data_IF_683225382745
#
_entry.id   IF_683225382745
#
_cell.length_a   1.000
_cell.length_b   1.000
_cell.length_c   1.000
_cell.angle_alpha   90.00
_cell.angle_beta   90.00
_cell.angle_gamma   90.00
#
_symmetry.space_group_name_H-M   'P 1'
#
loop_
_entity.id
_entity.type
_entity.pdbx_description
1 polymer ?
#
# COMPACT_ATOMS: atom_id res chain seq x y z
N UNK A 1 21.28 12.80 2.50
CA UNK A 1 20.35 11.76 2.84
C UNK A 1 21.36 10.49 3.04
N UNK A 2 21.43 9.72 3.94
CA UNK A 2 22.41 8.69 4.71
C UNK A 2 21.56 7.81 4.49
N UNK A 3 22.28 6.43 3.79
CA UNK A 3 21.64 5.21 4.09
C UNK A 3 21.48 4.41 5.03
N UNK A 4 20.46 3.96 5.67
CA UNK A 4 20.82 2.74 7.04
C UNK A 4 20.81 1.78 6.83
N UNK A 5 21.74 1.32 7.29
CA UNK A 5 22.43 -0.51 7.05
C UNK A 5 21.36 -1.07 7.52
N UNK A 6 20.98 -1.03 8.68
CA UNK A 6 20.32 -1.86 9.44
C UNK A 6 18.84 -2.03 8.68
N UNK A 7 17.92 -0.61 8.37
CA UNK A 7 16.97 -0.63 7.89
C UNK A 7 16.79 -1.15 6.41
N UNK A 8 17.71 -1.43 5.54
CA UNK A 8 17.69 -1.91 4.16
C UNK A 8 18.15 -3.31 4.84
N UNK A 9 18.78 -3.69 5.80
CA UNK A 9 19.09 -5.18 6.02
C UNK A 9 17.69 -5.84 6.70
N UNK A 10 17.12 -4.81 7.33
CA UNK A 10 15.73 -5.59 8.14
C UNK A 10 15.01 -5.51 6.49
N UNK A 11 14.71 -4.56 5.73
CA UNK A 11 13.62 -4.85 5.11
C UNK A 11 13.90 -6.01 3.72
N UNK A 12 15.41 -6.12 3.60
CA UNK A 12 15.80 -7.06 2.55
C UNK A 12 15.27 -8.86 3.11
N UNK A 13 15.70 -8.76 4.78
CA UNK A 13 14.93 -9.99 5.63
C UNK A 13 13.90 -10.05 5.33
N UNK A 14 12.53 -9.30 5.67
CA UNK A 14 11.47 -8.96 5.52
C UNK A 14 10.46 -9.54 4.36
N UNK A 15 11.10 -8.72 2.93
CA UNK A 15 10.71 -9.21 1.68
C UNK A 15 11.22 -10.39 1.51
N UNK A 16 12.36 -11.17 1.55
CA UNK A 16 13.08 -12.41 1.36
C UNK A 16 12.08 -13.37 1.87
N UNK A 17 11.26 -12.99 3.52
CA UNK A 17 10.84 -14.43 3.85
C UNK A 17 9.41 -13.89 3.30
N UNK A 18 9.06 -13.05 3.21
CA UNK A 18 7.02 -12.98 2.22
C UNK A 18 7.66 -13.88 0.74
N UNK A 19 8.62 -13.82 0.16
CA UNK A 19 8.72 -14.98 -0.33
C UNK A 19 9.37 -16.25 -0.37
N UNK A 20 9.12 -16.73 0.53
CA UNK A 20 9.73 -18.23 0.96
C UNK A 20 10.87 -18.43 0.89
N UNK A 21 12.16 -17.68 0.69
CA UNK A 21 13.57 -18.02 0.02
C UNK A 21 14.23 -18.18 1.46
N UNK A 22 14.68 -18.40 1.36
CA UNK A 22 16.00 -18.89 1.98
C UNK A 22 17.47 -17.93 1.76
N UNK A 23 18.22 -17.38 2.43
CA UNK A 23 19.47 -16.69 2.89
C UNK A 23 20.24 -17.58 1.17
N UNK A 24 20.35 -18.70 1.09
CA UNK A 24 20.87 -19.22 0.21
C UNK A 24 20.37 -19.47 -0.78
N UNK A 25 18.88 -19.70 -1.20
CA UNK A 25 18.37 -19.76 -2.32
C UNK A 25 18.64 -18.04 -3.04
N UNK A 26 18.12 -16.67 -2.56
CA UNK A 26 18.50 -15.41 -2.50
C UNK A 26 20.30 -15.41 -3.08
N UNK A 27 20.91 -15.92 -2.30
CA UNK A 27 22.56 -16.05 -2.69
C UNK A 27 22.54 -16.80 -4.16
N UNK A 28 22.04 -17.71 -4.52
CA UNK A 28 22.21 -18.41 -5.72
C UNK A 28 21.05 -17.91 -6.89
N UNK A 29 19.96 -17.37 -6.56
CA UNK A 29 19.44 -16.49 -7.71
C UNK A 29 20.71 -14.89 -7.99
N UNK A 30 21.32 -14.53 -6.80
CA UNK A 30 21.89 -13.36 -7.34
C UNK A 30 23.62 -13.71 -7.25
N UNK A 31 23.65 -15.22 -7.49
CA UNK A 31 25.65 -15.57 -8.17
C UNK A 31 26.03 -15.12 -6.87
N UNK A 32 25.89 -14.63 -5.54
CA UNK A 32 26.67 -14.52 -4.73
C UNK A 32 26.53 -15.29 -3.64
N UNK A 33 27.34 -15.45 -2.60
CA UNK A 33 27.14 -16.53 -1.13
C UNK A 33 26.25 -15.80 -0.32
N UNK A 34 25.77 -17.01 0.43
CA UNK A 34 24.67 -16.75 1.85
C UNK A 34 25.18 -15.98 2.22
N UNK A 35 26.24 -15.84 2.94
CA UNK A 35 27.16 -15.03 3.99
C UNK A 35 27.01 -13.90 3.63
N UNK A 36 27.11 -13.18 2.08
CA UNK A 36 27.08 -11.82 1.83
C UNK A 36 25.35 -11.06 2.07
N UNK A 37 24.43 -12.34 2.15
CA UNK A 37 22.97 -11.92 2.17
C UNK A 37 22.93 -12.01 3.54
N UNK A 38 23.52 -13.11 4.46
CA UNK A 38 23.35 -12.57 6.09
C UNK A 38 23.84 -11.18 6.48
N UNK A 39 24.79 -10.93 6.30
CA UNK A 39 25.45 -9.51 5.93
C UNK A 39 24.84 -8.19 6.28
N UNK A 40 24.25 -8.08 4.86
CA UNK A 40 23.23 -7.27 4.46
C UNK A 40 22.04 -7.63 5.46
N UNK A 41 21.44 -8.37 5.87
CA UNK A 41 20.39 -8.72 6.15
C UNK A 41 20.85 -8.14 8.40
N UNK A 42 21.96 -8.29 8.13
CA UNK A 42 22.46 -7.70 9.84
C UNK A 42 23.07 -6.55 9.75
N UNK A 43 22.35 -5.53 9.11
CA UNK A 43 23.22 -4.55 8.70
C UNK A 43 24.27 -4.04 8.71
N UNK A 44 25.59 -5.07 8.38
CA UNK A 44 27.04 -5.00 8.27
C UNK A 44 27.35 -4.51 7.07
N UNK A 45 26.71 -4.62 5.86
CA UNK A 45 27.02 -4.40 4.92
C UNK A 45 25.86 -4.00 4.09
N UNK A 46 26.08 -3.12 3.17
CA UNK A 46 25.58 -2.35 2.11
C UNK A 46 25.40 -3.55 0.88
N UNK A 47 24.31 -3.90 0.24
CA UNK A 47 24.14 -4.62 -1.38
C UNK A 47 25.37 -3.83 -2.19
N UNK A 48 25.94 -4.32 -2.96
CA UNK A 48 26.74 -3.73 -4.20
C UNK A 48 25.48 -3.07 -5.35
N UNK A 49 25.77 -1.72 -5.90
CA UNK A 49 25.03 -0.76 -6.95
C UNK A 49 24.95 -2.03 -8.21
N UNK A 50 25.53 -2.44 -8.40
CA UNK A 50 25.60 -3.44 -9.61
C UNK A 50 24.41 -4.27 -9.22
N UNK A 51 23.95 -5.34 -8.10
CA UNK A 51 23.06 -6.09 -8.16
C UNK A 51 21.41 -5.73 -7.54
N UNK A 52 21.74 -4.46 -7.45
CA UNK A 52 20.52 -4.15 -6.48
C UNK A 52 19.00 -4.09 -7.46
N UNK A 53 19.24 -3.88 -8.74
CA UNK A 53 18.55 -4.02 -9.73
C UNK A 53 18.00 -5.80 -9.56
N UNK A 54 18.61 -6.72 -9.59
CA UNK A 54 18.75 -7.88 -9.64
C UNK A 54 17.79 -8.23 -8.24
N UNK A 55 18.39 -7.85 -7.47
CA UNK A 55 17.81 -8.12 -6.17
C UNK A 55 16.39 -7.59 -5.89
N UNK A 56 15.75 -6.05 -6.19
CA UNK A 56 14.18 -5.77 -6.54
C UNK A 56 13.72 -6.72 -7.65
N UNK A 57 13.99 -6.99 -8.50
CA UNK A 57 13.18 -8.00 -9.30
C UNK A 57 12.73 -9.21 -8.57
N UNK A 58 13.88 -9.97 -7.72
CA UNK A 58 13.52 -11.07 -7.05
C UNK A 58 12.72 -10.72 -5.87
N UNK A 59 12.78 -9.55 -5.52
CA UNK A 59 11.73 -9.23 -4.73
C UNK A 59 11.08 -8.92 -4.36
N UNK A 60 10.46 -8.48 -5.72
CA UNK A 60 9.15 -7.92 -6.44
C UNK A 60 8.86 -6.64 -5.67
N UNK A 61 10.11 -5.42 -5.93
CA UNK A 61 10.06 -4.36 -5.16
C UNK A 61 11.12 -3.37 -6.08
N UNK A 62 10.95 -1.83 -5.15
CA UNK A 62 12.10 -0.98 -6.47
C UNK A 62 12.98 -1.33 -5.43
N UNK A 63 14.69 -0.69 -6.07
CA UNK A 63 15.67 -0.47 -5.90
C UNK A 63 15.17 0.96 -4.65
N UNK A 64 14.46 1.93 -4.88
CA UNK A 64 14.43 2.68 -3.93
C UNK A 64 13.81 2.23 -2.02
N UNK A 65 12.63 1.48 -2.49
CA UNK A 65 11.92 0.59 -1.54
C UNK A 65 13.33 -0.18 -0.64
N UNK A 66 14.02 -0.85 -1.16
CA UNK A 66 15.23 -1.26 -0.44
C UNK A 66 16.25 -0.58 0.31
N UNK A 67 16.69 0.64 -0.57
CA UNK A 67 17.71 1.43 -0.01
C UNK A 67 17.42 2.11 1.14
N UNK A 68 15.56 2.50 1.53
CA UNK A 68 14.58 3.44 2.00
C UNK A 68 14.54 2.67 3.72
N UNK A 69 14.89 1.32 3.31
CA UNK A 69 14.57 0.00 4.43
C UNK A 69 13.01 0.33 4.65
N UNK A 70 12.38 0.04 3.34
CA UNK A 70 10.73 0.10 3.58
C UNK A 70 10.30 1.45 3.80
N UNK A 71 10.99 2.34 4.50
CA UNK A 71 10.08 3.29 5.09
C UNK A 71 9.51 4.34 3.57
N UNK A 72 8.61 4.00 3.34
CA UNK A 72 8.10 5.36 1.55
C UNK A 72 8.14 6.93 2.48
N UNK A 73 9.14 7.47 1.84
CA UNK A 73 8.72 9.15 1.55
C UNK A 73 7.61 9.55 0.97
N UNK A 74 6.03 9.56 1.71
CA UNK A 74 5.27 9.81 0.24
C UNK A 74 5.88 11.05 0.08
N UNK A 75 6.28 11.66 -1.25
CA UNK A 75 6.53 12.67 -1.54
C UNK A 75 4.68 12.86 -1.59
N UNK A 76 3.99 13.14 -1.31
CA UNK A 76 2.71 13.97 -1.01
C UNK A 76 2.70 14.58 -2.09
N UNK A 77 2.55 14.30 -3.48
CA UNK A 77 1.91 14.63 -4.68
C UNK A 77 -0.02 15.78 -4.34
N UNK A 78 -0.89 15.53 -3.72
CA UNK A 78 -2.10 16.11 -3.61
C UNK A 78 -2.45 15.56 -2.17
N UNK A 79 -3.09 16.86 -2.02
CA UNK A 79 -4.22 16.80 -0.66
C UNK A 79 -5.60 15.92 -1.53
N UNK A 80 -5.84 14.91 -0.47
CA UNK A 80 -7.15 14.52 -0.51
C UNK A 80 -7.99 14.68 0.85
N UNK A 81 -9.61 15.11 0.52
CA UNK A 81 -10.11 15.22 1.70
C UNK A 81 -11.19 13.72 1.74
N UNK A 82 -11.45 13.35 2.93
CA UNK A 82 -12.56 12.66 2.69
C UNK A 82 -13.82 12.05 2.07
N UNK A 83 -14.08 13.57 2.14
CA UNK A 83 -15.02 14.04 0.92
C UNK A 83 -14.92 13.36 -0.41
N UNK A 84 -13.87 14.09 -1.12
CA UNK A 84 -13.44 13.33 -2.47
C UNK A 84 -13.54 12.03 -2.46
N UNK A 85 -12.97 11.32 -1.56
CA UNK A 85 -12.76 10.29 -1.62
C UNK A 85 -14.23 9.10 -1.76
N UNK A 86 -15.33 9.67 -0.77
CA UNK A 86 -16.77 9.77 -0.18
C UNK A 86 -17.61 9.66 -1.64
N UNK A 87 -17.31 10.97 -2.29
CA UNK A 87 -17.63 11.17 -3.83
C UNK A 87 -17.50 10.33 -5.31
N UNK A 88 -15.85 9.76 -4.84
CA UNK A 88 -15.72 8.62 -6.10
C UNK A 88 -16.38 7.40 -5.54
N UNK A 89 -16.26 7.13 -4.40
CA UNK A 89 -17.22 6.12 -4.40
C UNK A 89 -18.50 5.83 -4.29
N UNK A 90 -19.11 7.09 -4.29
CA UNK A 90 -20.18 7.40 -4.98
C UNK A 90 -20.58 6.85 -6.36
N UNK A 91 -19.68 7.59 -7.02
CA UNK A 91 -19.33 7.78 -8.91
C UNK A 91 -20.46 6.21 -9.18
N UNK A 92 -19.54 4.85 -8.27
CA UNK A 92 -19.83 3.78 -8.60
C UNK A 92 -21.73 3.79 -8.69
N UNK A 93 -22.51 4.41 -7.73
CA UNK A 93 -23.93 4.27 -8.15
C UNK A 93 -24.32 4.87 -9.39
N UNK A 94 -23.89 6.30 -9.43
CA UNK A 94 -24.22 6.95 -10.51
C UNK A 94 -24.23 6.61 -11.14
N UNK A 95 -23.13 5.61 -11.67
CA UNK A 95 -22.90 4.84 -13.16
C UNK A 95 -24.22 4.34 -13.01
N UNK A 96 -24.11 3.43 -12.29
CA UNK A 96 -25.78 2.28 -12.28
C UNK A 96 -26.81 3.15 -12.32
N UNK A 97 -27.12 4.48 -11.58
CA UNK A 97 -28.16 5.23 -11.79
C UNK A 97 -28.45 5.79 -13.46
N UNK A 98 -27.14 6.32 -14.38
CA UNK A 98 -27.25 6.81 -15.66
C UNK A 98 -27.13 5.73 -16.41
N UNK A 99 -26.29 4.61 -16.72
CA UNK A 99 -25.91 3.68 -17.21
C UNK A 99 -27.55 2.04 -17.36
N UNK A 100 -27.99 2.43 -16.13
CA UNK A 100 -28.38 0.68 -15.51
C UNK A 100 -27.28 -0.20 -15.24
N UNK A 101 -27.87 -0.64 -13.98
CA UNK A 101 -27.60 -1.74 -13.33
C UNK A 101 -26.60 -3.10 -13.85
N UNK A 102 -27.53 -3.02 -14.95
CA UNK A 102 -27.17 -4.43 -16.36
C UNK A 102 -26.25 -3.76 -17.62
N UNK A 103 -26.12 -2.84 -17.41
CA UNK A 103 -25.24 -2.16 -18.51
C UNK A 103 -23.46 -2.50 -18.52
N UNK A 104 -22.91 -3.02 -19.55
CA UNK A 104 -21.31 -3.48 -19.42
C UNK A 104 -20.52 -2.89 -18.44
N UNK A 105 -20.85 -1.52 -18.41
CA UNK A 105 -20.01 -0.41 -17.65
C UNK A 105 -20.10 -0.28 -16.28
N UNK A 106 -21.41 -0.80 -15.55
CA UNK A 106 -21.66 -0.68 -14.46
C UNK A 106 -21.25 -2.47 -14.00
N UNK A 107 -21.50 -3.38 -14.70
CA UNK A 107 -21.20 -4.43 -14.45
C UNK A 107 -19.58 -4.65 -14.17
N UNK A 108 -18.93 -4.60 -15.08
CA UNK A 108 -17.89 -4.63 -15.71
C UNK A 108 -16.80 -3.82 -14.12
N UNK A 109 -16.69 -2.55 -13.96
CA UNK A 109 -17.05 -1.64 -12.95
C UNK A 109 -17.07 -2.49 -11.28
N UNK A 110 -17.91 -2.92 -11.14
CA UNK A 110 -18.67 -4.06 -9.77
C UNK A 110 -17.48 -5.37 -9.94
N UNK A 111 -17.70 -6.04 -11.19
CA UNK A 111 -16.59 -6.94 -10.95
C UNK A 111 -15.27 -7.19 -10.97
N UNK A 112 -14.51 -5.47 -11.52
CA UNK A 112 -13.55 -5.42 -11.25
C UNK A 112 -12.54 -4.96 -10.02
N UNK A 113 -13.71 -4.66 -9.02
CA UNK A 113 -13.59 -3.81 -7.78
C UNK A 113 -13.44 -5.51 -7.06
N UNK A 114 -14.74 -5.84 -7.14
CA UNK A 114 -14.78 -7.54 -6.34
C UNK A 114 -13.69 -8.37 -6.19
N UNK A 115 -12.99 -8.74 -7.98
CA UNK A 115 -12.54 -9.58 -7.90
C UNK A 115 -11.27 -8.90 -7.39
N UNK A 116 -10.76 -7.12 -7.78
CA UNK A 116 -9.43 -6.92 -7.20
C UNK A 116 -9.28 -7.16 -5.71
N UNK A 117 -10.54 -6.98 -4.85
CA UNK A 117 -10.15 -6.31 -3.38
C UNK A 117 -11.44 -7.61 -2.41
N UNK A 118 -11.63 -8.29 -3.48
CA UNK A 118 -12.11 -9.83 -2.70
C UNK A 118 -14.08 -9.38 -2.08
N UNK A 119 -14.23 -8.66 -2.56
CA UNK A 119 -15.33 -7.93 -2.07
C UNK A 119 -16.62 -8.39 -2.65
N UNK A 120 -17.90 -8.21 -2.18
CA UNK A 120 -19.14 -7.46 -3.31
C UNK A 120 -19.50 -6.34 -2.78
N UNK A 121 -19.00 -5.60 -3.90
CA UNK A 121 -19.11 -4.02 -3.55
C UNK A 121 -20.12 -3.43 -3.36
N UNK A 122 -21.44 -3.96 -4.22
CA UNK A 122 -23.18 -3.39 -4.23
C UNK A 122 -23.35 -3.95 -2.48
N UNK A 123 -23.22 -4.94 -2.14
CA UNK A 123 -23.34 -4.89 -0.87
C UNK A 123 -22.81 -4.12 0.51
N UNK A 124 -21.24 -3.86 0.25
CA UNK A 124 -20.42 -2.80 0.94
C UNK A 124 -21.09 -1.15 0.92
N UNK A 125 -21.99 -1.11 -0.22
CA UNK A 125 -22.46 0.55 -0.72
C UNK A 125 -23.70 0.63 -0.13
N UNK A 126 -24.40 -0.46 0.06
CA UNK A 126 -26.02 -0.75 0.42
C UNK A 126 -26.07 -0.07 2.13
N UNK A 127 -24.96 -0.45 2.79
CA UNK A 127 -24.73 -0.10 4.14
C UNK A 127 -24.17 1.03 4.76
N UNK A 128 -24.55 2.18 5.57
CA UNK A 128 -23.85 3.53 6.01
C UNK A 128 -22.08 2.81 6.15
N UNK A 129 -22.47 1.37 7.33
CA UNK A 129 -21.11 1.35 7.55
C UNK A 129 -20.13 0.56 7.54
N UNK A 130 -20.36 -0.24 6.13
CA UNK A 130 -19.77 -0.52 4.75
C UNK A 130 -18.94 -0.03 4.13
N UNK A 131 -20.19 1.08 3.80
CA UNK A 131 -19.98 2.30 2.72
C UNK A 131 -18.17 2.98 3.43
N UNK A 132 -18.75 3.16 4.84
CA UNK A 132 -17.43 4.11 5.41
C UNK A 132 -16.26 3.24 5.39
N UNK A 133 -16.02 1.31 5.29
CA UNK A 133 -14.84 0.98 5.11
C UNK A 133 -14.42 0.92 3.92
N UNK A 134 -15.06 1.15 2.91
CA UNK A 134 -14.74 1.33 1.37
C UNK A 134 -14.31 2.67 1.22
N UNK A 135 -14.41 3.82 2.09
CA UNK A 135 -13.83 4.56 2.47
C UNK A 135 -12.75 5.48 2.73
N UNK A 136 -12.39 4.24 4.21
CA UNK A 136 -11.38 4.44 4.53
C UNK A 136 -10.19 3.53 3.87
N UNK A 137 -10.69 2.17 3.70
CA UNK A 137 -9.59 1.35 2.32
C UNK A 137 -9.15 2.08 1.26
N UNK A 138 -10.14 3.20 0.67
CA UNK A 138 -10.05 3.60 -0.59
C UNK A 138 -8.88 5.03 -0.06
N UNK A 139 -8.99 5.69 0.96
CA UNK A 139 -7.88 7.21 1.73
C UNK A 139 -6.63 6.18 1.68
N UNK A 140 -6.60 5.10 3.19
CA UNK A 140 -5.59 4.33 2.90
C UNK A 140 -4.65 4.39 1.53
N UNK A 141 -5.30 3.31 0.52
CA UNK A 141 -4.61 3.39 -1.19
C UNK A 141 -4.39 4.96 -1.49
N UNK A 142 -4.82 5.50 -1.71
CA UNK A 142 -4.29 7.01 -1.88
C UNK A 142 -3.60 7.89 -1.06
N UNK A 143 -3.57 7.68 0.35
CA UNK A 143 -2.07 7.70 1.21
C UNK A 143 -1.03 7.18 1.01
N UNK A 144 -0.84 5.84 0.34
CA UNK A 144 -0.42 4.73 0.05
C UNK A 144 0.29 5.44 -1.54
N UNK A 145 -0.44 6.07 -2.20
CA UNK A 145 0.13 6.22 -3.33
C UNK A 145 0.57 7.92 -3.45
N UNK A 146 0.41 8.40 -2.41
CA UNK A 146 1.05 9.82 -2.25
C UNK A 146 0.25 10.86 -2.10
N UNK A 147 -0.71 10.60 -1.47
CA UNK A 147 -1.91 11.73 -1.37
C UNK A 147 -1.40 11.98 -0.30
N UNK A 148 -1.69 13.52 0.64
CA UNK A 148 -1.92 13.53 1.90
C UNK A 148 -3.11 13.88 2.44
N UNK A 149 -3.41 13.31 3.74
CA UNK A 149 -4.91 14.04 4.46
C UNK A 149 -4.62 14.55 5.80
N UNK A 150 -5.26 15.53 5.79
CA UNK A 150 -5.48 16.34 7.42
C UNK A 150 -5.77 15.12 8.36
N UNK A 151 -5.08 14.76 9.16
CA UNK A 151 -6.19 14.38 10.66
C UNK A 151 -7.22 14.79 10.72
N UNK A 152 -7.33 15.76 10.84
CA UNK A 152 -8.91 16.73 11.39
C UNK A 152 -9.89 16.99 10.43
N UNK A 153 -9.52 16.25 9.26
CA UNK A 153 -10.63 15.86 8.57
C UNK A 153 -11.24 14.60 7.98
N UNK A 154 -9.76 13.68 8.75
CA UNK A 154 -10.38 12.29 8.93
C UNK A 154 -11.25 12.17 10.45
N UNK A 155 -10.81 12.63 11.10
CA UNK A 155 -11.90 12.89 12.30
C UNK A 155 -13.47 13.26 11.89
N UNK A 156 -13.46 14.09 11.10
CA UNK A 156 -14.84 15.13 10.95
C UNK A 156 -15.50 14.41 9.80
N UNK A 157 -14.64 13.29 8.55
CA UNK A 157 -15.08 13.03 7.72
C UNK A 157 -16.12 11.97 7.77
N UNK A 158 -15.76 10.59 9.06
CA UNK A 158 -16.92 9.84 9.37
C UNK A 158 -17.72 9.59 9.96
N UNK A 159 -18.57 9.06 9.87
CA UNK A 159 -19.84 8.98 11.03
C UNK A 159 -19.49 8.08 12.08
N UNK A 160 -18.83 6.95 12.01
CA UNK A 160 -18.28 5.94 12.73
C UNK A 160 -16.89 6.15 13.08
N UNK A 161 -16.48 6.13 14.43
CA UNK A 161 -15.41 6.79 14.87
C UNK A 161 -14.36 5.62 14.50
N UNK A 162 -14.88 4.29 14.50
CA UNK A 162 -13.70 2.87 14.03
C UNK A 162 -13.09 3.48 12.79
N UNK A 163 -13.62 3.83 11.97
CA UNK A 163 -13.12 3.84 10.87
C UNK A 163 -11.78 4.72 10.51
N UNK A 164 -12.53 6.19 11.11
CA UNK A 164 -11.35 8.05 11.37
C UNK A 164 -9.94 6.76 12.06
N UNK A 165 -10.65 5.69 13.12
CA UNK A 165 -9.17 5.91 14.36
C UNK A 165 -8.45 4.78 13.09
N UNK A 166 -8.94 4.05 12.53
CA UNK A 166 -8.33 3.01 11.28
C UNK A 166 -7.29 3.75 10.26
N UNK A 167 -7.87 4.73 9.82
CA UNK A 167 -7.38 5.89 9.00
C UNK A 167 -5.75 6.34 9.63
N UNK A 168 -6.24 7.28 11.06
CA UNK A 168 -5.53 7.47 12.06
C UNK A 168 -4.17 6.77 12.62
N UNK A 169 -4.49 5.38 12.67
CA UNK A 169 -3.62 4.40 13.38
C UNK A 169 -2.57 4.36 12.25
N UNK A 170 -2.88 3.83 10.79
CA UNK A 170 -2.11 3.44 9.06
C UNK A 170 -1.61 4.87 9.48
N UNK A 171 -1.75 6.11 9.45
CA UNK A 171 -1.09 7.45 9.22
C UNK A 171 -0.02 7.53 10.42
N UNK A 172 -0.39 7.06 11.56
CA UNK A 172 1.03 7.17 12.60
C UNK A 172 1.64 6.03 12.55
N UNK A 173 1.62 4.84 12.38
CA UNK A 173 2.18 3.57 12.42
C UNK A 173 3.18 4.16 10.35
N UNK A 174 2.87 4.68 10.01
CA UNK A 174 4.09 5.21 8.79
C UNK A 174 3.84 6.64 8.87
N UNK A 175 4.10 7.27 10.12
CA UNK A 175 4.89 8.54 10.11
C UNK A 175 4.70 9.69 9.65
N UNK A 176 2.88 9.87 8.93
CA UNK A 176 2.45 10.61 8.57
C UNK A 176 1.51 11.59 9.37
N UNK A 177 2.21 12.17 9.23
CA UNK A 177 1.89 13.71 10.25
C UNK A 177 0.49 14.61 9.63
#
# INVERSE_FOLDING_TARGET
MTVDANKVGEQIYLLRKIKGLTQNELGERLSISAQAVSKWERGETLPDTAILSDLADILETSVDNILRGGERQMNFKRKITVAEVREGIACFEKIGELLGKDSYFYLGAIEGVDKKMNIELEKYLSESYTREAMIAEALVQCIMNGAYVDPSDVKKGFEHEHWSNCVLSFCEKHGIK
#
